data_IF_262213622184
#
_entry.id   IF_262213622184
#
_cell.length_a   1.000
_cell.length_b   1.000
_cell.length_c   1.000
_cell.angle_alpha   90.00
_cell.angle_beta   90.00
_cell.angle_gamma   90.00
#
_symmetry.space_group_name_H-M   'P 1'
#
loop_
_entity.id
_entity.type
_entity.pdbx_description
1 polymer ?
#
# COMPACT_ATOMS: atom_id res chain seq x y z
N UNK A 1 7.65 5.91 20.09
CA UNK A 1 7.88 5.40 18.05
C UNK A 1 8.93 5.35 17.94
N UNK A 2 10.01 4.56 17.57
CA UNK A 2 11.48 4.97 17.00
C UNK A 2 11.40 4.38 15.43
N UNK A 3 11.97 4.81 14.40
CA UNK A 3 12.27 4.41 13.30
C UNK A 3 13.76 3.21 13.67
N UNK A 4 13.35 2.61 12.59
CA UNK A 4 14.27 0.67 13.03
C UNK A 4 14.70 0.10 11.48
N UNK A 5 15.91 0.71 10.88
CA UNK A 5 16.36 -0.57 10.19
C UNK A 5 16.34 -2.06 9.84
N UNK A 6 15.42 -2.25 9.07
CA UNK A 6 15.09 -3.65 9.04
C UNK A 6 13.55 -4.18 9.56
N UNK A 7 13.35 -5.31 9.90
CA UNK A 7 12.10 -5.49 10.63
C UNK A 7 11.79 -4.98 12.14
N UNK A 8 11.21 -5.27 12.88
CA UNK A 8 10.97 -4.92 14.54
C UNK A 8 11.79 -6.14 15.53
N UNK A 9 12.40 -5.97 16.11
CA UNK A 9 13.43 -7.17 16.92
C UNK A 9 12.51 -8.06 17.51
N UNK A 10 10.94 -7.74 18.12
CA UNK A 10 10.12 -8.35 18.75
C UNK A 10 8.78 -8.75 17.33
N UNK A 11 8.57 -9.73 17.48
CA UNK A 11 7.60 -10.49 16.63
C UNK A 11 6.84 -11.34 16.77
N UNK A 12 6.61 -11.36 18.34
CA UNK A 12 6.08 -12.31 19.37
C UNK A 12 4.36 -11.44 19.40
N UNK A 13 3.54 -12.00 19.35
CA UNK A 13 2.34 -11.44 19.13
C UNK A 13 1.52 -10.86 17.56
N UNK A 14 2.73 -10.90 16.75
CA UNK A 14 2.26 -10.64 15.51
C UNK A 14 1.42 -10.97 14.50
N UNK A 15 0.45 -10.39 13.41
CA UNK A 15 -0.03 -11.33 12.25
C UNK A 15 0.41 -11.75 11.65
N UNK A 16 0.51 -12.93 11.04
CA UNK A 16 1.45 -13.54 9.92
C UNK A 16 1.53 -13.01 8.76
N UNK A 17 0.43 -12.19 8.44
CA UNK A 17 0.48 -11.26 7.25
C UNK A 17 1.44 -10.13 7.34
N UNK A 18 2.03 -9.80 8.22
CA UNK A 18 2.76 -9.02 8.59
C UNK A 18 4.32 -9.62 8.75
N UNK A 19 4.17 -10.59 9.17
CA UNK A 19 5.56 -11.14 9.30
C UNK A 19 6.03 -11.19 7.63
N UNK A 20 5.29 -11.89 7.01
CA UNK A 20 5.35 -12.49 5.74
C UNK A 20 5.73 -11.44 4.99
N UNK A 21 5.63 -10.25 5.15
CA UNK A 21 5.98 -9.09 4.15
C UNK A 21 7.44 -8.46 4.51
N UNK A 22 7.73 -9.07 6.29
CA UNK A 22 8.85 -8.89 6.36
C UNK A 22 10.05 -9.99 5.63
N UNK A 23 9.55 -11.53 5.79
CA UNK A 23 10.35 -12.30 5.32
C UNK A 23 10.64 -11.81 3.74
N UNK A 24 9.79 -11.62 2.51
CA UNK A 24 10.04 -11.30 1.63
C UNK A 24 10.60 -10.61 1.54
N UNK A 25 10.74 -9.28 1.53
CA UNK A 25 11.98 -8.43 1.64
C UNK A 25 13.10 -8.45 2.27
N UNK A 26 13.06 -9.21 3.05
CA UNK A 26 14.34 -9.57 3.93
C UNK A 26 15.58 -10.85 2.44
N UNK A 27 14.09 -11.57 2.13
CA UNK A 27 14.12 -12.43 0.81
C UNK A 27 14.99 -12.20 -0.57
N UNK A 28 14.15 -11.06 -0.71
CA UNK A 28 14.68 -10.12 -2.02
C UNK A 28 15.99 -9.35 -1.63
N UNK A 29 16.45 -9.30 -0.45
CA UNK A 29 17.32 -8.07 -0.23
C UNK A 29 17.14 -6.42 -0.20
N UNK A 30 16.07 -6.22 -0.27
CA UNK A 30 15.10 -4.81 0.09
C UNK A 30 15.57 -4.14 1.60
N UNK A 31 16.45 -2.79 0.97
CA UNK A 31 16.59 -2.42 2.06
C UNK A 31 15.15 -1.74 2.78
N UNK A 32 14.34 -1.81 3.79
CA UNK A 32 13.72 -0.85 4.61
C UNK A 32 13.85 -0.49 5.83
N UNK A 33 12.95 0.56 6.44
CA UNK A 33 12.99 0.69 7.98
C UNK A 33 11.60 0.41 8.32
N UNK A 34 11.41 0.10 10.11
CA UNK A 34 10.04 0.29 10.71
C UNK A 34 9.48 1.26 11.40
N UNK A 35 8.51 1.59 11.82
CA UNK A 35 8.10 2.20 12.87
C UNK A 35 7.08 1.31 13.68
N UNK A 36 7.15 0.59 14.91
CA UNK A 36 6.28 -0.19 15.35
C UNK A 36 5.27 1.27 16.12
N UNK A 37 4.49 0.82 16.19
CA UNK A 37 2.95 1.86 16.54
C UNK A 37 2.05 0.98 17.40
N UNK A 38 2.19 -0.79 18.08
CA UNK A 38 1.27 -1.52 18.24
C UNK A 38 0.04 -0.92 19.40
N UNK A 39 1.12 -0.27 20.22
CA UNK A 39 0.40 0.34 21.74
C UNK A 39 -0.67 1.50 21.15
N UNK A 40 -0.79 2.13 19.59
CA UNK A 40 -1.05 3.89 19.01
C UNK A 40 -1.41 3.26 17.43
N UNK A 41 -2.69 2.26 17.25
CA UNK A 41 -3.32 2.16 15.79
C UNK A 41 -2.93 3.41 15.02
N UNK A 42 -2.57 3.49 13.56
CA UNK A 42 -2.80 5.02 13.21
C UNK A 42 -4.27 4.68 12.21
N UNK A 43 -5.39 4.71 13.18
CA UNK A 43 -6.46 5.57 12.98
C UNK A 43 -7.64 6.69 13.00
N UNK A 44 -6.39 7.74 13.57
CA UNK A 44 -6.59 8.61 13.77
C UNK A 44 -5.53 9.59 12.53
N UNK A 45 -6.15 11.00 12.36
CA UNK A 45 -5.42 12.18 11.41
C UNK A 45 -3.66 12.49 12.25
N UNK A 46 -3.64 12.56 13.64
CA UNK A 46 -2.47 12.87 13.86
C UNK A 46 -1.82 11.55 14.79
N UNK A 47 -2.61 10.57 15.13
CA UNK A 47 -1.79 9.03 14.79
C UNK A 47 -0.77 9.02 13.66
N UNK A 48 -1.60 9.24 12.14
CA UNK A 48 -1.21 9.02 10.94
C UNK A 48 0.26 9.87 11.33
N UNK A 49 -0.39 11.47 11.04
CA UNK A 49 1.21 12.37 11.33
C UNK A 49 2.20 12.16 12.01
N UNK A 50 1.81 11.79 13.06
CA UNK A 50 3.23 11.53 14.36
C UNK A 50 3.88 10.35 13.46
N UNK A 51 3.30 9.18 13.01
CA UNK A 51 4.22 8.17 12.24
C UNK A 51 4.86 8.64 11.05
N UNK A 52 4.05 8.92 10.40
CA UNK A 52 4.87 10.16 9.08
C UNK A 52 6.25 10.55 9.64
N UNK A 53 5.95 11.68 10.34
CA UNK A 53 7.25 12.05 11.24
C UNK A 53 8.42 11.19 11.77
N UNK A 54 7.93 10.24 12.47
CA UNK A 54 8.89 9.46 12.98
C UNK A 54 9.31 8.34 11.50
N UNK A 55 8.50 8.01 10.79
CA UNK A 55 9.05 7.07 9.55
C UNK A 55 10.55 8.26 8.69
N UNK A 56 9.50 9.85 8.44
CA UNK A 56 10.72 10.49 7.72
C UNK A 56 10.00 10.41 5.95
N UNK A 57 8.67 10.10 6.12
CA UNK A 57 8.14 10.02 4.64
C UNK A 57 6.50 9.88 5.00
N UNK A 58 5.97 10.34 3.96
CA UNK A 58 4.03 10.72 3.67
C UNK A 58 4.45 9.25 3.14
N UNK A 59 3.03 8.56 4.10
CA UNK A 59 2.03 7.68 3.65
C UNK A 59 1.52 7.69 2.58
N UNK A 60 2.03 6.91 1.36
CA UNK A 60 0.82 6.70 0.36
C UNK A 60 -0.69 6.35 0.50
N UNK A 61 -1.78 7.10 -0.15
CA UNK A 61 -2.69 6.60 -0.03
C UNK A 61 -3.27 5.58 -0.54
N UNK A 62 -3.28 4.36 -0.29
CA UNK A 62 -3.96 3.12 -1.10
C UNK A 62 -5.35 2.87 -1.55
N UNK A 63 -6.12 2.61 -2.03
CA UNK A 63 -7.41 2.32 -2.55
C UNK A 63 -8.03 1.40 -3.43
N UNK A 64 -8.51 0.29 -3.36
CA UNK A 64 -8.69 -0.72 -3.25
C UNK A 64 -10.51 -0.49 -3.94
N UNK A 65 -10.62 -0.42 -5.18
CA UNK A 65 -11.42 -0.42 -6.06
C UNK A 65 -11.98 -1.44 -6.71
N UNK A 66 -13.35 -1.56 -7.44
CA UNK A 66 -13.73 -2.51 -8.66
C UNK A 66 -14.97 -1.82 -9.33
N UNK A 67 -14.66 -2.56 -10.36
CA UNK A 67 -16.05 -2.15 -11.04
C UNK A 67 -17.86 -2.26 -10.57
N UNK A 68 -18.41 -2.29 -10.92
CA UNK A 68 -19.84 -2.48 -10.67
C UNK A 68 -19.91 -3.89 -10.71
N UNK A 69 -19.68 -4.86 -11.07
CA UNK A 69 -19.89 -6.23 -11.37
C UNK A 69 -19.04 -6.75 -10.41
N UNK A 70 -17.98 -6.39 -9.81
CA UNK A 70 -16.76 -6.97 -8.85
C UNK A 70 -16.50 -8.07 -9.39
N UNK A 71 -16.24 -8.05 -10.62
CA UNK A 71 -15.23 -8.66 -11.24
C UNK A 71 -13.47 -8.56 -11.33
N UNK A 72 -13.39 -7.00 -11.60
CA UNK A 72 -12.26 -6.27 -12.09
C UNK A 72 -12.01 -5.29 -10.55
N UNK A 73 -10.93 -5.37 -9.91
CA UNK A 73 -10.09 -5.10 -8.73
C UNK A 73 -8.83 -4.21 -9.14
N UNK A 74 -8.51 -3.26 -8.88
CA UNK A 74 -7.70 -2.31 -8.84
C UNK A 74 -7.35 -1.54 -7.47
N UNK A 75 -5.89 -1.37 -7.51
CA UNK A 75 -5.44 -1.08 -6.54
C UNK A 75 -4.58 -0.07 -6.63
N UNK A 76 -4.86 1.17 -6.07
CA UNK A 76 -4.66 2.64 -6.69
C UNK A 76 -3.55 3.17 -5.93
N UNK A 77 -2.07 3.57 -5.71
CA UNK A 77 -1.17 4.20 -4.96
C UNK A 77 -1.50 5.60 -5.80
N UNK A 78 -1.83 6.52 -4.46
CA UNK A 78 -1.62 7.83 -4.70
C UNK A 78 -0.95 8.41 -3.59
N UNK A 79 -0.35 10.05 -4.26
CA UNK A 79 -0.13 10.74 -2.88
C UNK A 79 -1.16 11.07 -1.87
N UNK A 80 -1.13 11.23 -0.89
CA UNK A 80 -2.10 11.17 0.32
C UNK A 80 -2.78 12.71 0.86
N UNK A 81 -2.07 13.90 0.41
CA UNK A 81 -2.71 15.34 0.29
C UNK A 81 -3.33 15.65 -0.96
N UNK A 82 -3.47 14.93 -2.31
CA UNK A 82 -4.37 14.61 -3.66
C UNK A 82 -5.84 14.18 -3.11
N UNK A 83 -6.59 14.82 -3.61
CA UNK A 83 -7.93 14.44 -3.67
C UNK A 83 -8.18 13.56 -4.75
N UNK A 84 -9.14 12.29 -4.32
CA UNK A 84 -9.35 11.11 -5.00
C UNK A 84 -10.92 11.73 -5.85
N UNK A 85 -10.90 11.34 -6.86
CA UNK A 85 -12.20 11.24 -8.02
C UNK A 85 -11.94 10.04 -9.06
N UNK A 86 -13.34 9.55 -8.62
CA UNK A 86 -13.67 8.16 -9.29
C UNK A 86 -13.60 8.40 -10.90
N UNK A 87 -14.20 9.42 -11.21
CA UNK A 87 -14.61 9.71 -12.78
C UNK A 87 -13.43 9.76 -13.19
N UNK A 88 -12.14 10.62 -13.12
CA UNK A 88 -10.99 10.91 -12.93
C UNK A 88 -10.26 9.78 -13.68
N UNK A 89 -10.14 8.81 -12.61
CA UNK A 89 -9.77 7.46 -12.66
C UNK A 89 -10.06 6.34 -13.62
N UNK A 90 -11.67 6.51 -13.67
CA UNK A 90 -12.29 5.67 -14.79
C UNK A 90 -12.04 6.16 -16.10
N UNK A 91 -12.12 7.69 -16.07
CA UNK A 91 -11.66 7.62 -17.52
C UNK A 91 -10.15 7.65 -18.34
N UNK A 92 -8.99 7.53 -17.42
CA UNK A 92 -8.25 7.47 -17.81
C UNK A 92 -7.58 5.89 -18.00
N UNK A 93 -8.04 5.26 -17.33
CA UNK A 93 -8.22 3.48 -17.22
C UNK A 93 -9.20 2.72 -18.10
N UNK A 94 -9.87 3.49 -18.96
CA UNK A 94 -11.23 3.01 -20.11
C UNK A 94 -12.41 2.03 -19.09
N UNK A 95 -12.68 2.62 -17.79
CA UNK A 95 -13.14 1.46 -16.94
C UNK A 95 -14.85 2.13 -16.83
N UNK A 96 -15.46 1.62 -17.08
CA UNK A 96 -17.16 1.99 -16.50
C UNK A 96 -16.99 2.45 -14.61
N UNK A 97 -18.10 3.26 -14.46
CA UNK A 97 -17.83 3.70 -13.15
C UNK A 97 -16.87 2.40 -11.78
N UNK A 98 -16.00 3.63 -11.26
CA UNK A 98 -15.25 2.34 -10.01
C UNK A 98 -16.48 3.00 -8.80
N UNK A 99 -15.88 1.83 -7.99
CA UNK A 99 -16.68 2.16 -6.32
C UNK A 99 -15.16 1.15 -5.49
N UNK A 100 -15.38 1.55 -4.53
CA UNK A 100 -14.82 0.89 -3.35
C UNK A 100 -14.76 -0.64 -3.09
N UNK A 101 -14.13 -1.55 -2.88
CA UNK A 101 -13.94 -2.79 -2.90
C UNK A 101 -14.23 -2.54 -1.83
N UNK A 102 -15.17 -4.53 -1.50
CA UNK A 102 -15.48 -4.47 0.59
C UNK A 102 -14.69 -5.32 1.22
N UNK A 103 -14.78 -5.05 2.50
CA UNK A 103 -13.79 -5.75 3.34
C UNK A 103 -13.26 -7.12 2.95
N UNK A 104 -14.51 -8.05 2.58
CA UNK A 104 -14.26 -9.44 2.33
C UNK A 104 -13.41 -9.66 0.98
N UNK A 105 -13.06 -8.86 -0.24
CA UNK A 105 -12.33 -8.69 -1.24
C UNK A 105 -11.53 -8.80 -1.05
N UNK A 106 -10.73 -7.38 -0.25
CA UNK A 106 -9.98 -6.69 0.50
C UNK A 106 -9.09 -8.13 1.19
N UNK A 107 -9.58 -8.98 1.92
CA UNK A 107 -9.11 -9.91 2.28
C UNK A 107 -9.08 -11.53 1.40
N UNK A 108 -9.94 -11.59 0.66
CA UNK A 108 -10.02 -12.47 -0.16
C UNK A 108 -8.41 -12.43 -0.88
N UNK A 109 -8.48 -11.07 -1.68
CA UNK A 109 -7.33 -10.69 -2.73
C UNK A 109 -6.04 -10.35 -1.66
N UNK A 110 -5.93 -9.32 -0.82
CA UNK A 110 -4.68 -8.92 -0.63
C UNK A 110 -4.28 -9.80 0.92
N UNK A 111 -5.34 -10.40 1.51
CA UNK A 111 -5.04 -10.63 3.45
C UNK A 111 -4.87 -9.67 3.55
N UNK A 112 -5.89 -8.51 3.77
CA UNK A 112 -5.29 -7.09 4.33
C UNK A 112 -7.13 -6.74 4.94
N UNK A 113 -6.81 -6.25 6.11
CA UNK A 113 -8.42 -5.58 7.26
C UNK A 113 -8.60 -4.03 6.28
N UNK A 114 -9.64 -3.89 6.53
CA UNK A 114 -9.74 -2.14 6.34
C UNK A 114 -8.70 -1.46 7.39
N UNK A 115 -8.31 -0.26 6.53
CA UNK A 115 -7.65 0.44 7.43
C UNK A 115 -5.99 0.22 7.20
N UNK A 116 -5.33 -1.12 6.58
CA UNK A 116 -4.25 -1.20 6.44
C UNK A 116 -3.52 -1.87 4.94
N UNK A 117 -4.96 -1.37 4.17
CA UNK A 117 -4.63 -1.58 2.67
C UNK A 117 -3.21 -1.29 1.92
N UNK A 118 -2.28 -1.52 1.64
CA UNK A 118 -0.75 -1.40 0.75
C UNK A 118 -0.58 -2.15 -0.23
N UNK A 119 0.20 -1.43 -0.90
CA UNK A 119 1.04 -2.21 -2.16
C UNK A 119 1.70 -3.81 -1.68
N UNK A 120 2.16 -4.12 -0.28
CA UNK A 120 2.48 -5.16 0.03
C UNK A 120 1.39 -6.64 0.12
N UNK A 121 0.31 -6.10 0.16
CA UNK A 121 -0.87 -7.17 0.18
C UNK A 121 -0.92 -7.59 -1.38
N UNK A 122 0.02 -6.97 -2.51
CA UNK A 122 -0.01 -7.82 -3.93
C UNK A 122 0.91 -9.10 -3.79
N UNK A 123 1.40 -9.34 -2.65
CA UNK A 123 2.09 -10.59 -2.17
C UNK A 123 1.20 -11.78 -2.21
N UNK A 124 0.06 -11.47 -2.28
CA UNK A 124 -1.50 -12.41 -1.90
C UNK A 124 -2.05 -12.69 -2.65
N UNK A 125 -1.72 -11.89 -4.07
CA UNK A 125 -2.72 -11.88 -5.43
C UNK A 125 -2.01 -12.96 -6.05
N UNK A 126 -1.66 -14.11 -5.60
CA UNK A 126 -1.04 -14.86 -6.55
C UNK A 126 -1.92 -15.32 -8.34
N UNK A 127 -2.55 -14.99 -8.30
CA UNK A 127 -3.81 -15.27 -9.55
C UNK A 127 -3.73 -13.64 -10.60
N UNK A 128 -3.03 -12.72 -10.15
CA UNK A 128 -3.38 -11.39 -10.71
C UNK A 128 -4.58 -10.77 -10.76
N UNK A 129 -5.48 -11.09 -9.85
CA UNK A 129 -7.49 -10.53 -10.00
C UNK A 129 -6.97 -9.01 -9.51
N UNK A 130 -5.58 -8.39 -9.25
CA UNK A 130 -5.77 -7.08 -8.14
C UNK A 130 -4.80 -6.78 -9.70
N UNK A 131 -5.31 -5.71 -10.37
CA UNK A 131 -4.57 -4.59 -11.09
C UNK A 131 -3.93 -3.31 -10.40
N UNK A 132 -2.85 -2.92 -10.60
CA UNK A 132 -2.17 -2.08 -10.18
C UNK A 132 -2.31 -0.63 -10.59
N UNK A 133 -2.19 0.11 -10.74
CA UNK A 133 -2.45 1.65 -10.81
C UNK A 133 -1.72 2.79 -9.75
N UNK A 134 -0.65 3.25 -10.26
CA UNK A 134 0.52 4.34 -9.46
C UNK A 134 0.05 5.73 -9.89
N UNK A 135 -0.05 6.89 -9.28
CA UNK A 135 -0.52 7.97 -9.89
C UNK A 135 1.13 8.15 -9.97
N UNK A 136 1.46 9.01 -11.14
CA UNK A 136 2.92 9.67 -11.66
C UNK A 136 3.70 10.30 -10.76
N UNK A 137 2.71 11.27 -9.92
CA UNK A 137 3.76 11.91 -8.45
C UNK A 137 4.97 11.12 -7.56
N UNK A 138 3.88 10.09 -7.37
CA UNK A 138 5.02 9.07 -6.63
C UNK A 138 5.96 8.58 -7.07
N UNK A 139 5.80 7.99 -8.40
CA UNK A 139 7.20 7.51 -8.98
C UNK A 139 8.40 8.38 -9.00
N UNK A 140 8.16 9.95 -8.74
CA UNK A 140 9.48 10.65 -8.35
C UNK A 140 9.80 11.44 -7.02
N UNK A 141 9.15 10.78 -6.26
CA UNK A 141 9.49 10.13 -4.99
C UNK A 141 10.33 9.04 -4.28
N UNK A 142 11.37 9.71 -3.76
CA UNK A 142 12.37 9.06 -3.22
C UNK A 142 11.82 7.24 -2.69
N UNK A 143 11.51 7.44 -1.29
CA UNK A 143 11.10 6.77 -0.58
C UNK A 143 9.46 6.78 -0.76
N UNK A 144 8.73 5.46 -0.11
CA UNK A 144 7.63 5.17 -0.34
C UNK A 144 7.23 4.58 1.24
N UNK A 145 6.48 5.39 1.52
CA UNK A 145 6.03 4.62 2.90
C UNK A 145 4.50 4.20 2.72
N UNK A 146 4.41 2.51 3.32
CA UNK A 146 2.93 1.65 3.01
C UNK A 146 2.91 0.90 4.67
N UNK A 147 1.93 0.43 4.64
CA UNK A 147 2.03 -0.40 5.94
C UNK A 147 2.09 -1.93 5.42
N UNK A 148 2.54 -3.01 6.23
CA UNK A 148 3.60 -3.97 6.30
C UNK A 148 1.91 -4.92 5.94
N UNK A 149 1.21 -4.96 5.35
CA UNK A 149 -0.44 -5.23 5.76
C UNK A 149 -1.47 -5.34 6.99
N UNK A 150 -0.97 -4.55 8.19
CA UNK A 150 -1.73 -3.92 9.54
C UNK A 150 -1.01 -2.67 9.38
N UNK A 151 -2.23 -2.16 10.43
CA UNK A 151 -2.34 -0.69 10.91
C UNK A 151 -1.39 -0.16 12.12
N UNK A 152 -0.36 -1.29 12.42
CA UNK A 152 0.28 -1.56 13.98
C UNK A 152 1.68 -0.66 13.52
N UNK A 153 1.85 -1.10 12.72
CA UNK A 153 3.10 -0.94 11.76
C UNK A 153 3.39 -0.15 10.38
N UNK A 154 4.41 0.82 10.48
CA UNK A 154 4.56 1.05 9.13
C UNK A 154 6.27 1.17 8.92
N UNK A 155 5.84 0.89 7.27
CA UNK A 155 7.48 0.97 6.55
C UNK A 155 7.75 2.15 5.63
N UNK A 156 9.45 2.32 5.28
CA UNK A 156 9.29 2.95 4.19
C UNK A 156 10.67 2.02 3.49
N UNK A 157 10.55 2.33 2.31
CA UNK A 157 11.51 2.03 1.52
C UNK A 157 11.74 2.58 0.23
N UNK A 158 12.62 2.21 -0.49
CA UNK A 158 12.94 2.72 -1.74
C UNK A 158 11.87 2.57 -2.52
N UNK A 159 11.14 3.93 -3.34
CA UNK A 159 10.01 3.64 -4.44
C UNK A 159 10.48 3.03 -5.54
N UNK A 160 11.71 2.90 -6.25
CA UNK A 160 12.53 1.96 -7.32
C UNK A 160 12.47 0.36 -6.80
N UNK A 161 12.76 0.17 -5.37
CA UNK A 161 12.59 -0.99 -5.20
C UNK A 161 11.20 -1.84 -4.57
N UNK A 162 10.24 -1.05 -4.24
CA UNK A 162 9.20 -1.25 -4.31
C UNK A 162 8.43 -1.63 -5.95
N UNK A 163 8.76 -0.60 -6.51
CA UNK A 163 8.27 -0.61 -8.19
C UNK A 163 9.05 -1.62 -9.28
N UNK A 164 10.14 -1.99 -8.70
CA UNK A 164 10.72 -2.94 -9.56
C UNK A 164 11.36 -4.49 -8.93
N UNK A 165 12.54 -4.76 -8.34
CA UNK A 165 12.26 -5.65 -7.42
C UNK A 165 10.99 -6.70 -6.64
N UNK A 166 10.35 -5.41 -5.89
CA UNK A 166 9.22 -6.27 -5.06
C UNK A 166 8.06 -6.85 -5.85
N UNK A 167 7.80 -5.53 -6.72
CA UNK A 167 6.61 -6.17 -8.35
C UNK A 167 7.47 -7.32 -8.61
N UNK A 168 8.38 -7.75 -9.32
CA UNK A 168 8.93 -8.71 -10.35
C UNK A 168 8.85 -9.79 -9.36
N UNK A 169 9.59 -10.05 -8.40
CA UNK A 169 8.73 -10.80 -7.18
C UNK A 169 7.42 -11.71 -7.29
N UNK A 170 6.53 -10.60 -6.94
CA UNK A 170 5.10 -10.97 -6.65
C UNK A 170 4.01 -11.08 -8.01
N UNK A 171 5.12 -11.05 -9.30
CA UNK A 171 4.51 -11.16 -10.37
C UNK A 171 3.40 -10.02 -11.18
N UNK A 172 3.68 -8.68 -10.64
CA UNK A 172 2.90 -8.19 -10.96
C UNK A 172 3.70 -6.85 -11.42
N UNK A 173 2.88 -5.95 -12.37
CA UNK A 173 2.97 -5.14 -13.15
C UNK A 173 1.89 -3.80 -12.98
N UNK A 174 2.99 -2.66 -13.13
CA UNK A 174 1.92 -1.48 -12.60
C UNK A 174 1.56 -0.39 -13.96
N UNK A 175 0.35 0.12 -13.72
CA UNK A 175 -0.14 1.20 -14.82
C UNK A 175 0.45 2.23 -14.44
N UNK A 176 0.79 3.58 -14.90
CA UNK A 176 0.76 5.10 -14.27
C UNK A 176 -0.11 5.10 -14.65
N UNK A 177 -1.13 6.32 -13.65
CA UNK A 177 -2.64 7.48 -14.11
C UNK A 177 -1.70 8.47 -13.58
N UNK A 178 -2.13 9.61 -14.45
CA UNK A 178 -2.04 11.31 -13.92
C UNK A 178 -3.62 11.42 -13.46
N UNK A 179 -3.05 11.79 -12.24
CA UNK A 179 -4.35 12.50 -11.21
C UNK A 179 -4.53 13.81 -10.51
N UNK A 180 -5.09 14.71 -11.05
CA UNK A 180 -5.08 16.09 -10.95
C UNK A 180 -5.52 16.07 -9.63
N UNK A 181 -6.43 15.87 -9.20
CA UNK A 181 -7.28 16.18 -7.88
C UNK A 181 -8.36 17.45 -7.67
N UNK A 182 -8.36 17.77 -9.10
CA UNK A 182 -9.05 19.45 -9.19
C UNK A 182 -10.64 18.62 -9.48
N UNK A 183 -11.57 19.78 -9.05
CA UNK A 183 -12.87 19.39 -8.92
C UNK A 183 -13.37 19.68 -10.62
#
# INVERSE_FOLDING_TARGET
MELKNGRPGDLSGRFSREIKVYDLLDDLGIEYMTVDHRGAPAETMEACKAVDEVLGTVMCKNLFLCNRQQTVFYLLLMPADKPFKTKELSAQINSARLSFAGPEQMEQYLDIRPGAVSLMGLMNDTENHVNLLVDEDLLSEEWLGCHPCVNTSSLKLRTKDAFGPFLGAVHHTMTPVHLVGEP
#
